data_IF_105798736313
#
_entry.id   IF_105798736313
#
_cell.length_a   1.000
_cell.length_b   1.000
_cell.length_c   1.000
_cell.angle_alpha   90.00
_cell.angle_beta   90.00
_cell.angle_gamma   90.00
#
_symmetry.space_group_name_H-M   'P 1'
#
loop_
_entity.id
_entity.type
_entity.pdbx_description
1 polymer ?
#
# COMPACT_ATOMS: atom_id res chain seq x y z
N UNK A 1 9.82 -3.10 -8.39
CA UNK A 1 10.20 -2.14 -9.37
C UNK A 1 11.20 -1.86 -9.50
N UNK A 2 11.16 -0.54 -10.75
CA UNK A 2 12.80 0.06 -11.36
C UNK A 2 13.58 0.84 -9.92
N UNK A 3 12.66 1.33 -9.82
CA UNK A 3 13.11 2.32 -8.46
C UNK A 3 13.65 1.33 -7.29
N UNK A 4 13.26 0.47 -7.28
CA UNK A 4 14.02 -0.74 -6.01
C UNK A 4 15.34 -1.05 -6.64
N UNK A 5 15.34 -1.29 -7.78
CA UNK A 5 16.46 -2.20 -9.14
C UNK A 5 17.57 -1.29 -8.43
N UNK A 6 17.06 0.13 -8.82
CA UNK A 6 18.16 1.23 -8.96
C UNK A 6 18.98 1.30 -7.80
N UNK A 7 18.35 1.67 -6.91
CA UNK A 7 18.82 1.83 -5.23
C UNK A 7 19.44 0.33 -4.32
N UNK A 8 18.92 -0.73 -5.36
CA UNK A 8 19.64 -1.64 -5.09
C UNK A 8 21.54 -1.72 -5.42
N UNK A 9 21.47 -1.29 -6.24
CA UNK A 9 22.98 -1.06 -6.87
C UNK A 9 24.43 -0.61 -6.23
N UNK A 10 23.72 0.58 -4.82
CA UNK A 10 24.66 0.99 -4.05
C UNK A 10 23.78 0.01 -2.68
N UNK A 11 23.06 -0.78 -2.74
CA UNK A 11 22.36 -0.93 -1.07
C UNK A 11 22.58 -3.03 -1.11
N UNK A 12 23.64 -3.74 -0.89
CA UNK A 12 23.70 -4.71 -1.15
C UNK A 12 22.51 -5.77 0.06
N UNK A 13 22.07 -5.30 1.03
CA UNK A 13 20.94 -5.86 1.96
C UNK A 13 19.47 -5.61 0.85
N UNK A 14 18.98 -4.32 0.39
CA UNK A 14 17.97 -4.64 -0.56
C UNK A 14 18.20 -5.61 -1.87
N UNK A 15 19.30 -5.68 -2.18
CA UNK A 15 19.77 -6.51 -3.63
C UNK A 15 19.26 -7.74 -3.29
N UNK A 16 19.70 -8.30 -1.91
CA UNK A 16 20.00 -9.84 -1.76
C UNK A 16 18.42 -9.93 -1.17
N UNK A 17 17.37 -8.95 -0.75
CA UNK A 17 16.34 -8.93 -0.59
C UNK A 17 15.59 -9.14 -2.03
N UNK A 18 15.76 -8.40 -2.86
CA UNK A 18 14.97 -8.86 -4.30
C UNK A 18 15.41 -9.58 -5.12
N UNK A 19 16.31 -10.58 -4.38
CA UNK A 19 16.93 -12.08 -4.98
C UNK A 19 15.72 -12.67 -4.40
N UNK A 20 15.74 -12.69 -3.24
CA UNK A 20 15.19 -13.55 -1.94
C UNK A 20 13.25 -13.35 -2.55
N UNK A 21 12.83 -12.46 -2.92
CA UNK A 21 11.56 -11.86 -3.53
C UNK A 21 11.34 -12.45 -4.96
N UNK A 22 12.28 -12.51 -5.64
CA UNK A 22 12.13 -13.27 -6.87
C UNK A 22 12.26 -14.93 -6.53
N UNK A 23 12.91 -15.51 -6.04
CA UNK A 23 12.79 -16.77 -5.94
C UNK A 23 11.39 -16.67 -5.44
N UNK A 24 10.60 -16.12 -4.19
CA UNK A 24 9.61 -16.58 -3.70
C UNK A 24 8.72 -16.42 -4.82
N UNK A 25 8.25 -15.32 -6.13
CA UNK A 25 7.69 -15.32 -7.02
C UNK A 25 6.70 -16.35 -7.18
N UNK A 26 6.76 -17.71 -6.95
CA UNK A 26 6.09 -18.76 -7.45
C UNK A 26 4.76 -18.89 -6.50
N UNK A 27 4.61 -18.50 -5.37
CA UNK A 27 3.41 -18.33 -4.03
C UNK A 27 2.41 -17.84 -4.40
N UNK A 28 1.23 -18.85 -4.23
CA UNK A 28 0.23 -18.09 -4.35
C UNK A 28 -0.64 -16.53 -3.73
N UNK A 29 -1.54 -16.41 -3.76
CA UNK A 29 -2.26 -15.39 -3.24
C UNK A 29 -2.16 -15.58 -1.25
N UNK A 30 -2.72 -16.80 -1.61
CA UNK A 30 -3.18 -17.63 -0.15
C UNK A 30 -1.42 -17.52 1.04
N UNK A 31 -0.46 -17.80 -0.07
CA UNK A 31 1.02 -17.80 1.18
C UNK A 31 1.12 -16.48 1.21
N UNK A 32 0.86 -15.44 0.21
CA UNK A 32 1.33 -14.31 0.32
C UNK A 32 0.88 -13.30 1.35
N UNK A 33 -0.49 -14.06 1.71
CA UNK A 33 -1.68 -13.42 3.08
C UNK A 33 -1.28 -13.71 4.47
N UNK A 34 -0.28 -15.03 4.65
CA UNK A 34 0.11 -15.64 5.78
C UNK A 34 2.02 -15.90 5.72
N UNK A 35 1.79 -14.89 4.66
CA UNK A 35 3.59 -15.00 4.92
C UNK A 35 3.92 -13.92 5.80
N UNK A 36 5.19 -13.93 6.63
CA UNK A 36 5.78 -13.10 7.67
C UNK A 36 6.18 -11.37 6.73
N UNK A 37 5.72 -10.29 6.93
CA UNK A 37 6.05 -9.26 5.90
C UNK A 37 7.53 -8.72 6.47
N UNK A 38 7.74 -8.70 5.52
CA UNK A 38 9.58 -8.24 5.50
C UNK A 38 9.68 -7.21 4.47
N UNK A 39 10.31 -6.50 4.83
CA UNK A 39 11.11 -5.20 3.94
C UNK A 39 12.49 -4.86 3.99
N UNK A 40 12.84 -3.70 3.32
CA UNK A 40 14.19 -3.21 3.29
C UNK A 40 14.24 -1.64 3.02
N UNK A 41 14.74 -0.77 3.68
CA UNK A 41 14.41 0.27 3.33
C UNK A 41 15.67 0.38 2.52
N UNK A 42 15.12 1.58 0.63
CA UNK A 42 15.69 2.15 -0.26
C UNK A 42 16.56 2.68 -0.03
N UNK A 43 16.51 3.25 1.44
CA UNK A 43 17.37 4.71 0.88
C UNK A 43 16.55 6.20 0.50
N UNK A 44 15.75 5.91 -0.25
CA UNK A 44 15.38 7.15 -1.33
C UNK A 44 14.10 7.42 -0.11
N UNK A 45 14.02 8.91 -0.84
CA UNK A 45 12.85 9.31 -0.31
C UNK A 45 11.85 10.06 -1.17
N UNK A 46 10.48 9.82 -0.44
CA UNK A 46 9.49 10.51 -1.24
C UNK A 46 8.54 11.85 -0.75
N UNK A 47 8.30 12.97 -1.34
CA UNK A 47 7.28 14.01 -0.81
C UNK A 47 6.06 13.52 -1.24
N UNK A 48 5.49 13.51 0.21
CA UNK A 48 3.98 13.75 0.33
C UNK A 48 3.34 14.67 -0.37
N UNK A 49 2.53 14.27 -1.45
CA UNK A 49 1.77 15.26 -1.85
C UNK A 49 1.14 16.84 -2.03
N UNK A 50 0.38 16.39 -0.63
CA UNK A 50 -0.47 17.21 -0.21
C UNK A 50 0.68 18.01 0.90
N UNK A 51 1.26 17.50 2.11
CA UNK A 51 1.89 17.90 3.62
C UNK A 51 2.88 18.40 3.16
N UNK A 52 3.85 17.95 2.14
CA UNK A 52 4.96 18.30 1.49
C UNK A 52 5.60 17.31 2.44
N UNK A 53 5.65 16.61 3.61
CA UNK A 53 6.41 15.91 4.16
C UNK A 53 7.29 14.97 3.73
N UNK A 54 8.49 14.50 4.30
CA UNK A 54 8.96 13.92 3.20
C UNK A 54 9.03 12.13 3.75
N UNK A 55 8.83 11.26 3.11
CA UNK A 55 8.20 9.87 3.69
C UNK A 55 9.79 9.08 2.83
N UNK A 56 9.45 7.76 4.03
CA UNK A 56 10.81 6.73 3.62
C UNK A 56 10.08 5.96 2.35
N UNK A 57 10.95 5.52 1.50
CA UNK A 57 10.23 4.37 0.64
C UNK A 57 11.27 3.21 1.04
N UNK A 58 10.31 2.07 1.07
CA UNK A 58 10.40 0.76 1.72
C UNK A 58 10.22 0.00 0.41
N UNK A 59 10.94 -1.24 0.18
CA UNK A 59 10.68 -2.30 -0.96
C UNK A 59 10.03 -3.51 0.32
N UNK A 60 8.96 -4.17 0.24
CA UNK A 60 8.35 -5.18 1.16
C UNK A 60 7.70 -6.19 0.23
N UNK A 61 8.08 -7.45 0.48
CA UNK A 61 7.47 -8.69 0.00
C UNK A 61 6.30 -8.82 0.10
N UNK A 62 5.26 -8.01 -0.05
CA UNK A 62 3.72 -8.12 0.43
C UNK A 62 2.93 -6.94 -0.54
N UNK A 63 3.84 -6.22 -1.32
CA UNK A 63 3.81 -4.98 -2.52
C UNK A 63 3.40 -6.16 -3.57
N UNK A 64 2.42 -5.75 -4.56
CA UNK A 64 2.19 -6.18 -5.27
C UNK A 64 2.23 -5.82 -6.94
N UNK A 65 3.26 -5.41 -7.68
CA UNK A 65 3.87 -4.67 -9.02
C UNK A 65 2.07 -4.46 -9.69
N UNK A 66 1.41 -5.46 -9.63
CA UNK A 66 0.04 -4.85 -10.61
C UNK A 66 -0.58 -3.82 -10.35
N UNK A 67 -0.42 -3.61 -8.07
CA UNK A 67 -1.17 -2.68 -8.17
C UNK A 67 -0.57 -1.27 -8.00
N UNK A 68 -2.11 -0.67 -8.65
CA UNK A 68 -1.63 0.50 -9.23
C UNK A 68 -0.11 0.77 -10.36
N UNK A 69 0.98 1.75 -9.51
CA UNK A 69 1.87 1.93 -10.37
C UNK A 69 3.35 0.90 -9.90
N UNK A 70 3.09 0.02 -9.09
CA UNK A 70 4.26 -1.26 -8.74
C UNK A 70 4.74 -0.46 -7.10
N UNK A 71 4.17 1.13 -7.03
CA UNK A 71 4.99 2.24 -5.61
C UNK A 71 3.29 2.52 -5.18
N UNK A 72 3.19 2.50 -3.71
CA UNK A 72 1.61 2.82 -3.07
C UNK A 72 2.54 3.40 -2.16
N UNK A 73 1.33 4.25 -1.47
CA UNK A 73 1.77 4.84 -0.35
C UNK A 73 0.61 4.17 1.08
N UNK A 74 1.63 3.62 1.89
CA UNK A 74 1.21 2.99 2.70
C UNK A 74 0.85 3.73 4.13
N UNK A 75 -0.32 3.39 4.49
CA UNK A 75 -1.18 4.03 5.29
C UNK A 75 -1.66 3.27 6.79
N UNK A 76 -0.44 3.04 7.75
CA UNK A 76 -0.40 2.02 8.69
C UNK A 76 -1.13 2.64 10.12
N UNK A 77 -1.78 3.72 10.22
CA UNK A 77 -2.57 3.96 10.96
C UNK A 77 -4.36 3.58 10.58
N UNK A 78 -4.53 2.87 8.98
CA UNK A 78 -5.72 2.81 8.94
C UNK A 78 -6.02 1.76 7.93
N UNK A 79 -4.60 0.62 8.10
CA UNK A 79 -4.25 -0.42 6.94
C UNK A 79 -3.74 -1.67 7.87
N UNK A 80 -4.38 -2.59 8.75
CA UNK A 80 -3.38 -3.37 9.45
C UNK A 80 -2.11 -4.48 8.94
N UNK A 81 -2.24 -4.16 7.81
CA UNK A 81 -0.66 -4.44 7.33
C UNK A 81 0.23 -3.77 7.42
N UNK A 82 0.11 -2.72 7.17
CA UNK A 82 0.83 -1.65 7.19
C UNK A 82 1.19 -1.20 8.07
N UNK A 83 0.14 -1.41 9.20
CA UNK A 83 0.52 -0.88 10.79
C UNK A 83 1.44 -2.20 11.78
N UNK A 84 1.01 -3.98 10.96
CA UNK A 84 2.17 -4.27 11.68
C UNK A 84 3.63 -3.78 11.38
N UNK A 85 3.19 -4.20 10.01
CA UNK A 85 4.99 -3.37 9.27
C UNK A 85 5.41 -2.28 9.76
N UNK A 86 5.04 -1.14 9.68
CA UNK A 86 5.10 -0.09 10.46
C UNK A 86 6.00 -0.11 12.03
N UNK A 87 5.01 -0.95 13.02
CA UNK A 87 5.30 -1.14 14.27
C UNK A 87 6.66 -1.93 14.38
N UNK A 88 6.57 -3.14 13.53
CA UNK A 88 7.96 -4.18 13.24
C UNK A 88 9.08 -3.37 13.32
N UNK A 89 9.33 -1.91 11.67
CA UNK A 89 10.36 -1.56 11.55
C UNK A 89 10.35 -0.08 12.74
N UNK A 90 9.55 0.14 13.50
CA UNK A 90 9.40 1.56 13.94
C UNK A 90 9.28 2.77 13.35
N UNK A 91 8.70 2.82 12.57
CA UNK A 91 7.92 3.60 11.65
C UNK A 91 7.18 4.42 12.11
N UNK A 92 7.40 6.11 11.85
CA UNK A 92 5.87 6.44 12.69
C UNK A 92 4.73 6.40 11.63
N UNK A 93 3.70 5.70 12.94
CA UNK A 93 2.17 5.74 12.61
C UNK A 93 1.42 7.01 12.91
N UNK A 94 1.13 7.68 11.96
CA UNK A 94 0.11 8.76 12.02
C UNK A 94 -1.78 8.09 11.64
N UNK A 95 -2.01 8.80 12.90
CA UNK A 95 -3.58 8.71 12.72
C UNK A 95 -3.69 9.93 12.16
N UNK A 96 -5.03 9.40 11.35
CA UNK A 96 -5.68 11.01 9.82
C UNK A 96 -7.11 10.44 9.86
N UNK A 97 -7.58 9.41 10.73
CA UNK A 97 -9.12 8.69 10.50
C UNK A 97 -9.59 9.03 12.11
N UNK A 98 -10.52 9.80 12.76
CA UNK A 98 -11.47 9.83 13.93
C UNK A 98 -11.65 8.10 14.02
N UNK A 99 -10.91 7.74 15.61
CA UNK A 99 -11.29 6.55 16.11
C UNK A 99 -12.51 6.69 16.95
N UNK A 100 -13.42 5.43 17.23
CA UNK A 100 -14.63 5.38 18.43
C UNK A 100 -13.88 5.06 19.57
N UNK A 101 -14.61 5.41 20.71
CA UNK A 101 -13.92 5.00 21.97
C UNK A 101 -13.26 4.28 22.00
N UNK A 102 -13.88 3.04 22.12
CA UNK A 102 -12.53 1.60 21.82
C UNK A 102 -11.09 1.88 21.06
N UNK A 103 -11.13 2.58 20.12
CA UNK A 103 -10.01 2.77 19.32
C UNK A 103 -8.80 3.04 19.95
N UNK A 104 -7.80 2.60 19.74
CA UNK A 104 -6.73 2.82 20.48
C UNK A 104 -5.64 2.58 19.22
N UNK A 105 -4.88 3.67 18.64
CA UNK A 105 -4.09 3.34 17.72
C UNK A 105 -2.41 2.89 18.37
N UNK A 106 -2.24 3.19 19.59
CA UNK A 106 -1.33 2.39 19.99
C UNK A 106 -1.45 0.30 19.65
N UNK A 107 -2.27 0.19 19.67
CA UNK A 107 -2.57 -1.15 19.89
C UNK A 107 -3.05 -1.97 18.64
N UNK A 108 -3.87 -1.16 17.54
CA UNK A 108 -3.93 -1.78 15.75
C UNK A 108 -4.19 -0.85 15.14
N UNK A 109 -4.31 -0.45 14.05
CA UNK A 109 -4.96 0.39 13.07
C UNK A 109 -6.59 0.16 12.90
N UNK A 110 -7.16 1.95 12.79
CA UNK A 110 -8.19 2.12 12.82
C UNK A 110 -8.68 1.79 11.74
N UNK A 111 -9.49 1.04 10.99
CA UNK A 111 -9.80 0.32 9.76
C UNK A 111 -11.46 0.71 9.44
N UNK A 112 -12.12 1.52 10.66
CA UNK A 112 -13.15 1.98 10.23
C UNK A 112 -13.26 3.36 9.36
N UNK A 113 -14.53 3.21 8.88
CA UNK A 113 -14.20 4.83 8.14
C UNK A 113 -15.08 6.14 8.85
N UNK A 114 -14.58 6.95 9.26
CA UNK A 114 -14.85 8.15 9.84
C UNK A 114 -14.20 9.29 9.39
N UNK A 115 -14.73 10.46 10.15
CA UNK A 115 -14.37 11.82 9.91
C UNK A 115 -12.79 11.57 9.46
N UNK A 116 -12.12 12.82 8.76
CA UNK A 116 -10.33 13.10 8.94
C UNK A 116 -9.92 13.86 9.88
N UNK A 117 -9.38 13.73 10.77
CA UNK A 117 -8.47 14.80 11.84
C UNK A 117 -6.80 14.53 11.62
N UNK A 118 -5.93 15.72 11.76
CA UNK A 118 -4.65 15.75 11.93
C UNK A 118 -4.35 15.54 9.98
N UNK A 119 -5.20 16.27 9.23
CA UNK A 119 -4.90 16.44 7.66
C UNK A 119 -5.60 17.75 7.52
N UNK A 120 -5.09 18.63 8.04
CA UNK A 120 -4.96 20.54 7.88
C UNK A 120 -6.26 20.49 7.05
N UNK A 121 -6.42 20.97 6.17
CA UNK A 121 -7.54 21.77 5.49
C UNK A 121 -8.71 20.90 4.96
N UNK A 122 -8.73 19.04 4.96
CA UNK A 122 -9.42 18.15 5.14
C UNK A 122 -10.15 17.54 6.33
N UNK A 123 -9.69 18.23 7.56
CA UNK A 123 -9.89 17.64 8.81
C UNK A 123 -11.52 18.19 9.02
N UNK A 124 -12.37 17.24 9.82
CA UNK A 124 -13.99 16.72 9.96
C UNK A 124 -14.46 16.35 8.81
N UNK A 125 -13.87 16.58 7.37
CA UNK A 125 -14.68 15.60 6.26
C UNK A 125 -14.92 14.25 6.31
N UNK A 126 -15.69 14.00 6.20
CA UNK A 126 -16.08 12.08 6.22
C UNK A 126 -15.26 12.07 4.87
N UNK A 127 -15.70 10.77 3.98
CA UNK A 127 -14.39 9.67 3.28
C UNK A 127 -15.39 10.23 2.15
N UNK A 128 -16.09 10.28 2.24
CA UNK A 128 -16.64 10.86 0.79
C UNK A 128 -16.45 12.10 0.39
N UNK A 129 -16.41 13.16 1.40
CA UNK A 129 -16.53 15.09 0.91
C UNK A 129 -14.85 14.64 0.67
N UNK A 130 -14.02 13.72 1.63
CA UNK A 130 -12.46 14.25 1.62
C UNK A 130 -12.10 13.13 0.41
N UNK A 131 -12.75 11.85 -0.04
CA UNK A 131 -11.94 11.95 -1.05
C UNK A 131 -12.18 12.77 -2.33
N UNK A 132 -13.05 13.12 -2.66
CA UNK A 132 -13.42 14.58 -3.82
C UNK A 132 -12.96 15.59 -3.66
N UNK A 133 -12.48 16.37 -2.20
CA UNK A 133 -11.84 17.25 -2.47
C UNK A 133 -10.44 17.10 -2.24
N UNK A 134 -9.62 15.81 -2.11
CA UNK A 134 -8.71 15.60 -2.38
C UNK A 134 -7.96 15.22 -3.29
N UNK A 135 -8.91 14.53 -4.27
CA UNK A 135 -8.97 14.27 -5.71
C UNK A 135 -9.11 15.64 -6.94
N UNK A 136 -9.95 16.48 -6.09
CA UNK A 136 -9.58 18.07 -6.61
C UNK A 136 -8.30 18.78 -6.84
N UNK A 137 -8.00 18.51 -5.42
CA UNK A 137 -6.85 19.61 -5.25
C UNK A 137 -5.59 18.49 -6.15
N UNK A 138 -5.34 17.41 -6.18
CA UNK A 138 -4.32 16.87 -7.06
C UNK A 138 -4.45 17.12 -8.18
N UNK A 139 -5.53 17.33 -8.82
CA UNK A 139 -5.97 17.21 -10.16
C UNK A 139 -5.45 18.27 -10.32
N UNK A 140 -5.91 19.41 -10.01
CA UNK A 140 -5.91 20.88 -9.70
C UNK A 140 -4.65 21.12 -9.94
N UNK A 141 -3.31 20.22 -9.15
CA UNK A 141 -1.58 20.26 -9.19
C UNK A 141 -1.23 19.81 -10.06
N UNK A 142 -1.89 19.30 -11.24
CA UNK A 142 -1.27 17.99 -11.85
C UNK A 142 -0.98 17.25 -10.75
N UNK A 143 -0.83 16.70 -9.67
CA UNK A 143 0.22 15.57 -8.84
C UNK A 143 -1.06 14.15 -9.04
N UNK A 144 -2.38 13.92 -9.68
CA UNK A 144 -2.76 12.98 -9.52
C UNK A 144 -4.00 12.87 -10.46
N UNK A 145 -4.32 11.97 -10.73
CA UNK A 145 -5.72 11.69 -11.57
C UNK A 145 -6.68 10.50 -10.66
N UNK A 146 -7.68 10.55 -10.71
CA UNK A 146 -8.78 9.64 -10.43
C UNK A 146 -8.90 8.58 -11.54
N UNK A 147 -8.42 7.02 -10.90
CA UNK A 147 -8.43 5.88 -11.93
C UNK A 147 -9.46 5.04 -11.20
N UNK A 148 -10.48 4.52 -11.92
CA UNK A 148 -11.35 3.28 -12.13
C UNK A 148 -10.72 2.22 -11.87
N UNK A 149 -10.36 0.79 -10.80
CA UNK A 149 -9.80 -0.13 -11.60
C UNK A 149 -11.12 -1.56 -11.15
N UNK A 150 -11.52 -1.90 -12.06
CA UNK A 150 -12.16 -3.22 -11.97
C UNK A 150 -11.22 -4.35 -11.41
N UNK A 151 -12.04 -5.13 -10.61
CA UNK A 151 -11.52 -6.38 -9.74
C UNK A 151 -12.50 -7.20 -10.27
N UNK A 152 -11.59 -7.46 -12.06
CA UNK A 152 -12.49 -9.01 -12.40
C UNK A 152 -11.67 -10.13 -11.43
N UNK A 153 -12.14 -10.78 -10.84
CA UNK A 153 -11.10 -11.87 -10.73
C UNK A 153 -11.94 -13.11 -12.29
N UNK A 154 -10.82 -13.70 -12.64
CA UNK A 154 -10.90 -14.74 -13.91
C UNK A 154 -12.07 -15.28 -13.55
N UNK A 155 -12.99 -15.80 -13.90
CA UNK A 155 -13.89 -16.57 -14.10
C UNK A 155 -13.75 -17.89 -14.41
N UNK A 156 -14.01 -19.07 -14.02
CA UNK A 156 -13.53 -20.19 -14.09
C UNK A 156 -13.90 -21.12 -15.34
N UNK A 157 -14.13 -20.33 -16.37
CA UNK A 157 -14.48 -20.55 -17.39
C UNK A 157 -12.95 -20.97 -18.47
N UNK A 158 -12.06 -20.28 -18.03
CA UNK A 158 -10.53 -20.50 -18.45
C UNK A 158 -9.73 -22.05 -17.37
N UNK A 159 -10.67 -21.96 -16.22
CA UNK A 159 -9.81 -23.31 -15.67
C UNK A 159 -10.05 -24.70 -16.87
N UNK A 160 -8.78 -25.07 -16.81
CA UNK A 160 -8.47 -26.51 -17.06
C UNK A 160 -9.24 -27.33 -16.55
N UNK A 161 -10.32 -28.01 -16.29
CA UNK A 161 -10.55 -29.34 -16.07
C UNK A 161 -10.15 -30.82 -16.73
N UNK A 162 -10.58 -31.54 -16.14
CA UNK A 162 -10.22 -32.74 -16.80
C UNK A 162 -11.24 -33.55 -17.46
N UNK A 163 -12.91 -33.07 -17.05
CA UNK A 163 -13.75 -33.13 -17.96
C UNK A 163 -14.37 -31.83 -18.54
N UNK A 164 -14.48 -31.95 -19.83
CA UNK A 164 -15.53 -30.40 -20.29
C UNK A 164 -14.66 -29.97 -21.73
N UNK A 165 -15.28 -29.19 -22.55
CA UNK A 165 -14.65 -28.83 -23.83
C UNK A 165 -13.70 -27.70 -23.22
N UNK A 166 -12.83 -27.24 -23.80
CA UNK A 166 -12.19 -26.46 -23.48
C UNK A 166 -12.91 -25.22 -23.50
N UNK A 167 -13.63 -24.02 -22.91
CA UNK A 167 -14.16 -22.95 -23.62
C UNK A 167 -12.97 -21.58 -24.00
N UNK A 168 -13.22 -21.25 -24.58
CA UNK A 168 -11.71 -20.35 -25.14
C UNK A 168 -11.96 -18.98 -24.43
#
# INVERSE_FOLDING_TARGET
HPLAVNAAENNAELSAFIDECKANSKSTEADLATMEKKGVDTGLKAIHPLSGEIVPVWAANFVLMDYGSGAVMSVPGHDQRDYEFATKYGLEIKQVIAGNESDDIAKAAITEKNTLINSAEFDGLNFAEAFKAISEQLISENKGKVKVNYRLRDWGVSRQRYWGTPIP
#
